data_IF_317794749626
#
_entry.id   IF_317794749626
#
_cell.length_a   1.000
_cell.length_b   1.000
_cell.length_c   1.000
_cell.angle_alpha   90.00
_cell.angle_beta   90.00
_cell.angle_gamma   90.00
#
_symmetry.space_group_name_H-M   'P 1'
#
loop_
_entity.id
_entity.type
_entity.pdbx_description
1 polymer ?
2 non-polymer ?
3 non-polymer ?
4 non-polymer ?
5 water ?
#
# COMPACT_ATOMS: atom_id res chain seq x y z
N UNK A 4 8.61 -13.23 12.11
CA UNK A 4 8.38 -11.83 12.52
C UNK A 4 6.91 -11.43 12.16
N UNK A 5 6.35 -11.90 11.06
CA UNK A 5 5.01 -11.44 10.62
C UNK A 5 3.98 -11.88 11.64
N UNK A 6 3.16 -10.94 12.07
CA UNK A 6 2.08 -11.19 12.98
C UNK A 6 1.09 -12.18 12.38
N UNK A 7 0.80 -13.31 13.04
CA UNK A 7 -0.20 -14.28 12.48
C UNK A 7 -1.59 -13.66 12.57
N UNK A 8 -2.41 -13.90 11.56
CA UNK A 8 -3.80 -13.45 11.55
C UNK A 8 -4.62 -14.47 10.75
N UNK A 9 -5.91 -14.54 11.03
CA UNK A 9 -6.77 -15.23 10.08
C UNK A 9 -6.68 -14.60 8.71
N UNK A 10 -6.97 -15.37 7.70
CA UNK A 10 -7.09 -14.93 6.33
C UNK A 10 -8.45 -14.34 6.00
N UNK A 11 -8.46 -13.12 5.49
CA UNK A 11 -9.63 -12.46 4.96
C UNK A 11 -9.50 -12.36 3.46
N UNK A 12 -10.40 -12.99 2.70
CA UNK A 12 -10.43 -12.79 1.29
C UNK A 12 -11.15 -11.54 0.89
N UNK A 13 -10.51 -10.67 0.12
CA UNK A 13 -11.14 -9.50 -0.44
C UNK A 13 -11.24 -9.85 -1.92
N UNK A 14 -12.39 -10.27 -2.40
CA UNK A 14 -12.45 -10.92 -3.69
C UNK A 14 -11.53 -12.12 -3.67
N UNK A 15 -10.75 -12.21 -4.73
CA UNK A 15 -9.74 -13.23 -4.89
C UNK A 15 -8.43 -13.01 -4.12
N UNK A 16 -8.28 -11.83 -3.50
CA UNK A 16 -7.01 -11.48 -2.84
C UNK A 16 -7.06 -11.81 -1.37
N UNK A 17 -6.21 -12.73 -0.91
CA UNK A 17 -6.14 -13.04 0.53
C UNK A 17 -5.32 -12.02 1.24
N UNK A 18 -5.80 -11.59 2.41
CA UNK A 18 -5.19 -10.61 3.32
C UNK A 18 -4.93 -11.33 4.65
N UNK A 19 -3.73 -11.26 5.21
CA UNK A 19 -3.49 -11.78 6.53
C UNK A 19 -2.07 -12.30 6.65
N UNK A 20 -1.70 -12.75 7.85
CA UNK A 20 -0.30 -13.04 8.14
C UNK A 20 0.30 -14.15 7.31
N UNK A 21 -0.50 -15.00 6.66
CA UNK A 21 0.05 -16.01 5.76
C UNK A 21 0.28 -15.57 4.30
N UNK A 22 -0.01 -14.28 4.04
CA UNK A 22 -0.10 -13.81 2.66
C UNK A 22 0.75 -12.56 2.43
N UNK A 23 1.16 -12.31 1.19
CA UNK A 23 1.89 -11.09 0.89
C UNK A 23 1.06 -9.88 1.31
N UNK A 24 1.77 -8.86 1.79
CA UNK A 24 1.12 -7.62 2.15
C UNK A 24 0.57 -6.99 0.90
N UNK A 25 -0.75 -6.75 0.85
CA UNK A 25 -1.43 -6.32 -0.36
C UNK A 25 -1.40 -4.80 -0.59
N UNK A 26 -1.09 -4.34 -1.78
CA UNK A 26 -1.16 -2.93 -2.12
C UNK A 26 -2.53 -2.55 -2.56
N UNK A 27 -3.05 -1.48 -1.98
CA UNK A 27 -4.31 -0.96 -2.38
C UNK A 27 -4.25 0.57 -2.62
N UNK A 28 -5.33 1.11 -3.15
CA UNK A 28 -5.47 2.50 -3.48
C UNK A 28 -6.94 2.83 -3.49
N UNK A 29 -7.23 4.07 -3.83
CA UNK A 29 -8.61 4.55 -3.89
C UNK A 29 -8.76 5.51 -5.04
N UNK A 30 -9.86 5.42 -5.74
CA UNK A 30 -10.13 6.34 -6.86
C UNK A 30 -10.42 7.76 -6.37
N UNK A 31 -10.28 8.74 -7.26
CA UNK A 31 -10.71 10.11 -6.97
C UNK A 31 -11.66 10.69 -7.97
N UNK A 32 -12.19 9.88 -8.84
CA UNK A 32 -13.25 10.27 -9.75
C UNK A 32 -14.60 10.20 -9.07
N UNK A 33 -15.58 11.01 -9.55
CA UNK A 33 -16.92 10.83 -9.03
C UNK A 33 -17.39 9.37 -9.37
N UNK A 34 -17.85 8.63 -8.36
CA UNK A 34 -18.27 7.26 -8.56
C UNK A 34 -19.41 7.15 -9.57
N UNK A 35 -20.30 8.15 -9.56
CA UNK A 35 -21.42 8.17 -10.49
C UNK A 35 -20.95 8.22 -11.91
N UNK A 36 -19.74 8.69 -12.16
CA UNK A 36 -19.18 8.76 -13.51
C UNK A 36 -18.59 7.37 -13.79
N UNK A 37 -19.43 6.52 -14.43
CA UNK A 37 -19.06 5.10 -14.66
C UNK A 37 -17.80 5.00 -15.52
N UNK A 38 -17.78 5.79 -16.60
CA UNK A 38 -16.66 5.69 -17.49
C UNK A 38 -15.33 6.14 -16.82
N UNK A 39 -15.36 7.27 -16.14
CA UNK A 39 -14.12 7.82 -15.54
C UNK A 39 -13.65 6.84 -14.42
N UNK A 40 -14.62 6.36 -13.62
CA UNK A 40 -14.25 5.52 -12.45
C UNK A 40 -13.78 4.15 -12.91
N UNK A 41 -14.44 3.54 -13.92
CA UNK A 41 -13.98 2.27 -14.47
C UNK A 41 -12.56 2.37 -15.00
N UNK A 42 -12.32 3.46 -15.73
CA UNK A 42 -11.01 3.72 -16.33
C UNK A 42 -9.93 3.81 -15.21
N UNK A 43 -10.27 4.58 -14.17
CA UNK A 43 -9.28 4.80 -13.11
C UNK A 43 -9.04 3.54 -12.29
N UNK A 44 -10.10 2.74 -12.08
CA UNK A 44 -9.91 1.43 -11.43
C UNK A 44 -8.91 0.61 -12.19
N UNK A 45 -9.11 0.54 -13.51
CA UNK A 45 -8.22 -0.23 -14.36
C UNK A 45 -6.76 0.30 -14.34
N UNK A 46 -6.63 1.63 -14.40
CA UNK A 46 -5.34 2.27 -14.35
C UNK A 46 -4.61 1.89 -13.05
N UNK A 47 -5.31 2.04 -11.92
CA UNK A 47 -4.75 1.76 -10.60
C UNK A 47 -4.33 0.27 -10.52
N UNK A 48 -5.19 -0.62 -11.01
CA UNK A 48 -4.93 -2.01 -10.99
C UNK A 48 -3.72 -2.36 -11.85
N UNK A 49 -3.62 -1.79 -13.04
CA UNK A 49 -2.49 -2.07 -13.92
C UNK A 49 -1.21 -1.56 -13.35
N UNK A 50 -1.27 -0.50 -12.54
CA UNK A 50 -0.08 -0.01 -11.87
C UNK A 50 0.38 -0.80 -10.68
N UNK A 51 -0.44 -1.75 -10.23
CA UNK A 51 -0.13 -2.58 -9.06
C UNK A 51 -1.09 -2.57 -7.92
N UNK A 52 -2.21 -1.87 -8.07
CA UNK A 52 -3.19 -1.86 -6.99
C UNK A 52 -3.96 -3.20 -6.99
N UNK A 53 -3.71 -4.05 -6.02
CA UNK A 53 -4.30 -5.34 -5.98
C UNK A 53 -5.78 -5.29 -5.55
N UNK A 54 -6.12 -4.27 -4.78
CA UNK A 54 -7.48 -3.99 -4.32
C UNK A 54 -7.71 -2.49 -4.58
N UNK A 55 -8.92 -2.12 -5.02
CA UNK A 55 -9.20 -0.70 -5.24
C UNK A 55 -10.47 -0.31 -4.53
N UNK A 56 -10.40 0.76 -3.73
CA UNK A 56 -11.54 1.36 -3.04
C UNK A 56 -12.12 2.51 -3.84
N UNK A 57 -13.43 2.66 -3.71
CA UNK A 57 -14.16 3.80 -4.28
C UNK A 57 -15.19 4.28 -3.32
N UNK A 58 -15.41 5.59 -3.29
CA UNK A 58 -16.41 6.12 -2.36
C UNK A 58 -17.82 5.76 -2.91
N UNK A 59 -18.70 5.40 -1.97
CA UNK A 59 -20.09 5.14 -2.32
C UNK A 59 -20.90 6.09 -1.45
N UNK A 60 -20.99 7.35 -1.88
CA UNK A 60 -21.38 8.43 -0.98
C UNK A 60 -22.88 8.79 -1.00
N UNK A 61 -23.50 8.51 -2.12
CA UNK A 61 -24.91 8.81 -2.35
C UNK A 61 -25.57 7.85 -3.27
N UNK A 62 -26.85 8.12 -3.55
CA UNK A 62 -27.62 7.18 -4.36
C UNK A 62 -27.05 7.04 -5.76
N UNK A 63 -26.65 8.13 -6.40
CA UNK A 63 -26.14 8.03 -7.76
C UNK A 63 -24.86 7.19 -7.80
N UNK A 64 -24.03 7.35 -6.77
CA UNK A 64 -22.83 6.52 -6.68
C UNK A 64 -23.19 5.05 -6.55
N UNK A 65 -24.14 4.79 -5.68
CA UNK A 65 -24.57 3.44 -5.42
C UNK A 65 -25.06 2.80 -6.71
N UNK A 66 -25.87 3.51 -7.49
CA UNK A 66 -26.41 3.00 -8.70
C UNK A 66 -25.35 2.70 -9.79
N UNK A 67 -24.21 3.38 -9.76
CA UNK A 67 -23.12 3.17 -10.69
C UNK A 67 -22.31 1.92 -10.39
N UNK A 68 -22.21 1.52 -9.14
CA UNK A 68 -21.30 0.45 -8.74
C UNK A 68 -21.48 -0.84 -9.53
N UNK A 69 -22.75 -1.31 -9.70
CA UNK A 69 -22.89 -2.57 -10.42
C UNK A 69 -22.42 -2.48 -11.85
N UNK A 70 -22.60 -1.36 -12.49
CA UNK A 70 -22.12 -1.18 -13.85
C UNK A 70 -20.61 -1.13 -13.90
N UNK A 71 -20.01 -0.42 -12.95
CA UNK A 71 -18.49 -0.40 -12.92
C UNK A 71 -17.99 -1.85 -12.79
N UNK A 72 -18.57 -2.60 -11.84
CA UNK A 72 -18.13 -3.99 -11.64
C UNK A 72 -18.34 -4.84 -12.92
N UNK A 73 -19.51 -4.70 -13.54
CA UNK A 73 -19.78 -5.44 -14.77
C UNK A 73 -18.72 -5.16 -15.86
N UNK A 74 -18.39 -3.89 -16.01
CA UNK A 74 -17.42 -3.51 -17.03
C UNK A 74 -16.05 -4.07 -16.74
N UNK A 75 -15.65 -4.07 -15.45
CA UNK A 75 -14.38 -4.66 -15.06
C UNK A 75 -14.31 -6.13 -15.40
N UNK A 76 -15.38 -6.83 -15.04
CA UNK A 76 -15.40 -8.23 -15.28
C UNK A 76 -15.43 -8.57 -16.81
N UNK A 77 -16.05 -7.69 -17.59
CA UNK A 77 -16.08 -7.93 -19.03
C UNK A 77 -14.70 -7.94 -19.68
N UNK A 78 -13.76 -7.26 -19.05
CA UNK A 78 -12.40 -7.40 -19.49
C UNK A 78 -11.46 -8.27 -18.72
N UNK A 79 -12.10 -9.09 -17.90
CA UNK A 79 -11.34 -10.04 -17.12
C UNK A 79 -10.59 -9.41 -15.95
N UNK A 80 -10.93 -8.19 -15.60
CA UNK A 80 -10.24 -7.47 -14.52
C UNK A 80 -10.94 -7.82 -13.21
N UNK A 81 -10.34 -8.73 -12.47
CA UNK A 81 -10.96 -9.23 -11.26
C UNK A 81 -10.47 -8.48 -10.02
N UNK A 82 -10.07 -7.29 -10.14
CA UNK A 82 -9.66 -6.46 -9.05
C UNK A 82 -10.85 -6.28 -8.12
N UNK A 83 -10.65 -6.57 -6.82
CA UNK A 83 -11.77 -6.39 -5.89
C UNK A 83 -12.00 -4.89 -5.62
N UNK A 84 -13.27 -4.60 -5.38
CA UNK A 84 -13.75 -3.27 -5.07
C UNK A 84 -14.15 -3.18 -3.64
N UNK A 85 -13.68 -2.14 -2.97
CA UNK A 85 -14.07 -1.81 -1.60
C UNK A 85 -14.93 -0.54 -1.68
N UNK A 86 -16.12 -0.62 -1.10
CA UNK A 86 -16.99 0.58 -1.03
C UNK A 86 -16.75 1.34 0.27
N UNK A 87 -16.54 2.63 0.14
CA UNK A 87 -16.29 3.48 1.30
C UNK A 87 -17.61 4.20 1.65
N UNK A 88 -18.10 3.88 2.83
CA UNK A 88 -19.41 4.37 3.32
C UNK A 88 -19.26 5.31 4.51
N UNK A 89 -20.03 6.42 4.46
CA UNK A 89 -20.11 7.34 5.60
C UNK A 89 -21.51 7.89 5.67
N UNK A 90 -22.02 8.01 6.87
CA UNK A 90 -23.30 8.65 7.24
C UNK A 90 -24.55 7.87 6.83
N UNK A 91 -24.57 7.41 5.59
CA UNK A 91 -25.79 6.77 5.03
C UNK A 91 -25.53 5.36 4.50
N UNK A 92 -24.40 4.74 4.90
CA UNK A 92 -24.10 3.44 4.34
C UNK A 92 -25.15 2.39 4.55
N UNK A 93 -25.80 2.42 5.69
CA UNK A 93 -26.86 1.46 5.96
C UNK A 93 -28.01 1.70 4.98
N UNK A 94 -28.30 2.94 4.66
CA UNK A 94 -29.40 3.22 3.74
C UNK A 94 -29.05 2.79 2.32
N UNK A 95 -27.83 3.09 1.92
CA UNK A 95 -27.43 2.74 0.55
C UNK A 95 -27.35 1.24 0.35
N UNK A 96 -26.78 0.52 1.27
CA UNK A 96 -26.70 -0.91 1.20
C UNK A 96 -28.07 -1.61 1.23
N UNK A 97 -28.97 -1.04 1.99
CA UNK A 97 -30.35 -1.56 2.07
C UNK A 97 -31.10 -1.32 0.78
N UNK A 98 -31.01 -0.10 0.23
CA UNK A 98 -31.80 0.31 -0.90
C UNK A 98 -31.31 -0.18 -2.24
N UNK A 99 -30.01 -0.47 -2.33
CA UNK A 99 -29.33 -0.86 -3.56
C UNK A 99 -28.61 -2.21 -3.42
N UNK A 100 -29.36 -3.31 -3.34
CA UNK A 100 -28.79 -4.62 -3.06
C UNK A 100 -27.88 -5.07 -4.21
N UNK A 101 -28.06 -4.55 -5.42
CA UNK A 101 -27.13 -4.93 -6.50
C UNK A 101 -25.76 -4.27 -6.26
N UNK A 102 -25.75 -3.08 -5.68
CA UNK A 102 -24.47 -2.46 -5.26
C UNK A 102 -23.83 -3.25 -4.14
N UNK A 103 -24.63 -3.65 -3.16
CA UNK A 103 -24.08 -4.43 -2.06
C UNK A 103 -23.39 -5.75 -2.52
N UNK A 104 -24.02 -6.35 -3.52
CA UNK A 104 -23.55 -7.60 -4.07
C UNK A 104 -22.34 -7.41 -4.95
N UNK A 105 -22.33 -6.31 -5.68
CA UNK A 105 -21.25 -6.03 -6.59
C UNK A 105 -19.89 -5.70 -5.92
N UNK A 106 -19.98 -5.00 -4.79
CA UNK A 106 -18.79 -4.75 -4.02
C UNK A 106 -18.17 -6.03 -3.53
N UNK A 107 -16.85 -6.03 -3.28
CA UNK A 107 -16.17 -7.14 -2.68
C UNK A 107 -15.89 -6.95 -1.19
N UNK A 108 -16.06 -5.75 -0.69
CA UNK A 108 -15.83 -5.46 0.73
C UNK A 108 -16.52 -4.12 1.02
N UNK A 109 -16.97 -3.99 2.29
CA UNK A 109 -17.51 -2.74 2.79
C UNK A 109 -16.58 -2.12 3.80
N UNK A 110 -16.39 -0.83 3.69
CA UNK A 110 -15.71 -0.08 4.74
C UNK A 110 -16.73 0.63 5.58
N UNK A 111 -16.68 0.45 6.89
CA UNK A 111 -17.46 1.18 7.88
C UNK A 111 -16.52 2.04 8.69
N UNK A 112 -16.88 3.27 8.99
CA UNK A 112 -16.15 4.14 9.88
C UNK A 112 -16.99 4.31 11.15
N UNK A 113 -16.54 3.77 12.29
CA UNK A 113 -17.37 3.91 13.53
C UNK A 113 -17.70 5.29 13.94
N UNK A 114 -17.00 6.26 13.43
CA UNK A 114 -17.24 7.68 13.68
C UNK A 114 -18.15 8.39 12.72
N UNK A 115 -18.58 7.72 11.67
CA UNK A 115 -19.52 8.31 10.69
C UNK A 115 -20.80 7.50 10.58
N UNK A 116 -21.20 6.85 11.66
CA UNK A 116 -22.38 6.02 11.67
C UNK A 116 -23.64 6.76 11.91
N UNK A 117 -23.58 7.90 12.60
CA UNK A 117 -24.71 8.69 13.02
C UNK A 117 -24.53 9.04 14.47
N UNK A 118 -25.65 9.52 15.04
CA UNK A 118 -25.69 10.11 16.40
C UNK A 118 -26.12 9.06 17.44
N UNK A 119 -25.86 9.30 18.70
CA UNK A 119 -26.61 8.60 19.76
C UNK A 119 -26.79 7.08 19.69
N UNK A 120 -28.06 6.62 19.66
CA UNK A 120 -28.45 5.18 19.66
C UNK A 120 -28.67 4.69 18.22
N UNK A 121 -28.81 5.69 17.37
CA UNK A 121 -28.91 5.39 15.95
C UNK A 121 -27.61 4.70 15.49
N UNK A 122 -26.44 5.05 16.06
CA UNK A 122 -25.12 4.55 15.56
C UNK A 122 -25.13 3.00 15.64
N UNK A 123 -25.60 2.50 16.78
CA UNK A 123 -25.56 1.04 16.99
C UNK A 123 -26.50 0.36 15.96
N UNK A 124 -27.69 0.93 15.69
CA UNK A 124 -28.53 0.34 14.69
C UNK A 124 -27.94 0.36 13.29
N UNK A 125 -27.37 1.50 12.91
CA UNK A 125 -26.77 1.62 11.60
C UNK A 125 -25.63 0.65 11.40
N UNK A 126 -24.81 0.53 12.42
CA UNK A 126 -23.71 -0.43 12.40
C UNK A 126 -24.27 -1.86 12.22
N UNK A 127 -25.26 -2.19 13.04
CA UNK A 127 -25.80 -3.50 12.97
C UNK A 127 -26.35 -3.83 11.58
N UNK A 128 -27.05 -2.84 11.01
CA UNK A 128 -27.64 -3.03 9.67
C UNK A 128 -26.55 -3.33 8.62
N UNK A 129 -25.45 -2.61 8.67
CA UNK A 129 -24.38 -2.83 7.67
C UNK A 129 -23.76 -4.19 7.88
N UNK A 130 -23.51 -4.54 9.14
CA UNK A 130 -22.94 -5.86 9.48
C UNK A 130 -23.88 -7.00 9.03
N UNK A 131 -25.20 -6.81 9.25
CA UNK A 131 -26.18 -7.77 8.80
C UNK A 131 -26.13 -8.02 7.32
N UNK A 132 -26.04 -6.95 6.53
CA UNK A 132 -26.01 -7.08 5.09
C UNK A 132 -24.70 -7.82 4.73
N UNK A 133 -23.56 -7.43 5.28
CA UNK A 133 -22.31 -8.15 5.00
C UNK A 133 -22.42 -9.65 5.31
N UNK A 134 -23.02 -9.98 6.46
CA UNK A 134 -23.20 -11.41 6.82
C UNK A 134 -24.07 -12.11 5.76
N UNK A 135 -25.19 -11.50 5.41
CA UNK A 135 -26.14 -12.11 4.48
C UNK A 135 -25.49 -12.36 3.12
N UNK A 136 -24.55 -11.49 2.71
CA UNK A 136 -23.93 -11.56 1.43
C UNK A 136 -22.55 -12.23 1.41
N UNK A 137 -22.07 -12.56 2.56
CA UNK A 137 -20.74 -13.12 2.69
C UNK A 137 -19.58 -12.20 2.41
N UNK A 138 -19.81 -10.91 2.63
CA UNK A 138 -18.82 -9.93 2.36
C UNK A 138 -17.95 -9.65 3.60
N UNK A 139 -16.68 -9.41 3.35
CA UNK A 139 -15.79 -8.89 4.41
C UNK A 139 -16.01 -7.40 4.63
N UNK A 140 -15.59 -6.93 5.79
CA UNK A 140 -15.75 -5.55 6.22
C UNK A 140 -14.43 -5.05 6.77
N UNK A 141 -14.11 -3.80 6.46
CA UNK A 141 -13.09 -3.11 7.23
C UNK A 141 -13.77 -2.18 8.20
N UNK A 142 -13.46 -2.32 9.44
CA UNK A 142 -13.80 -1.34 10.44
C UNK A 142 -12.64 -0.37 10.48
N UNK A 143 -12.86 0.80 9.94
CA UNK A 143 -11.80 1.75 9.69
C UNK A 143 -12.00 3.05 10.44
N UNK A 144 -11.39 3.18 11.59
CA UNK A 144 -11.43 4.42 12.37
C UNK A 144 -10.40 5.40 11.82
N UNK A 145 -10.67 6.69 11.95
CA UNK A 145 -9.79 7.73 11.48
C UNK A 145 -9.89 8.87 12.43
N UNK A 146 -8.79 9.47 12.81
CA UNK A 146 -8.85 10.50 13.84
C UNK A 146 -9.46 11.80 13.35
N UNK A 147 -9.72 11.92 12.07
CA UNK A 147 -10.48 13.05 11.49
C UNK A 147 -11.96 12.95 11.73
N UNK A 148 -12.44 11.84 12.25
CA UNK A 148 -13.84 11.51 12.38
C UNK A 148 -14.02 10.62 13.61
N UNK A 149 -13.49 11.05 14.75
CA UNK A 149 -13.49 10.25 15.98
C UNK A 149 -14.85 10.39 16.59
N UNK A 150 -15.37 9.27 17.03
CA UNK A 150 -16.58 9.25 17.75
C UNK A 150 -16.51 10.14 19.05
N UNK A 151 -17.32 11.22 19.11
CA UNK A 151 -17.20 12.21 20.22
C UNK A 151 -17.66 11.71 21.55
N UNK A 152 -18.67 10.84 21.52
CA UNK A 152 -19.14 10.22 22.76
C UNK A 152 -18.04 9.34 23.40
N UNK A 153 -17.35 8.61 22.55
CA UNK A 153 -16.24 7.80 23.03
C UNK A 153 -15.10 8.66 23.55
N UNK A 154 -14.78 9.76 22.83
CA UNK A 154 -13.75 10.67 23.30
C UNK A 154 -14.10 11.23 24.70
N UNK A 155 -15.33 11.65 24.91
CA UNK A 155 -15.68 12.13 26.24
C UNK A 155 -15.55 11.07 27.31
N UNK A 156 -15.95 9.86 27.02
CA UNK A 156 -15.82 8.78 27.97
C UNK A 156 -14.41 8.64 28.41
N UNK A 157 -13.53 8.66 27.42
CA UNK A 157 -12.13 8.44 27.67
C UNK A 157 -11.40 9.64 28.29
N UNK A 158 -11.89 10.83 27.95
CA UNK A 158 -11.45 12.03 28.62
C UNK A 158 -11.72 11.99 30.13
N UNK A 159 -12.90 11.46 30.47
CA UNK A 159 -13.30 11.36 31.87
C UNK A 159 -12.49 10.27 32.58
N UNK A 160 -12.31 9.13 31.94
CA UNK A 160 -11.39 8.11 32.50
C UNK A 160 -10.00 8.69 32.80
N UNK A 161 -9.48 9.42 31.81
CA UNK A 161 -8.20 10.04 31.95
C UNK A 161 -8.10 11.01 33.12
N UNK A 162 -9.13 11.83 33.30
CA UNK A 162 -9.13 12.78 34.36
C UNK A 162 -9.18 12.17 35.74
N UNK A 163 -9.54 10.90 35.85
CA UNK A 163 -9.53 10.16 37.13
C UNK A 163 -8.18 9.53 37.44
N UNK A 164 -7.26 9.50 36.50
CA UNK A 164 -5.97 8.90 36.71
C UNK A 164 -5.12 9.70 37.66
N UNK A 165 -4.32 9.01 38.47
CA UNK A 165 -3.39 9.78 39.34
C UNK A 165 -2.55 10.78 38.56
N UNK A 166 -2.17 10.36 37.34
CA UNK A 166 -1.39 11.20 36.41
C UNK A 166 -2.02 11.23 35.04
N UNK A 167 -2.93 12.19 34.85
CA UNK A 167 -3.60 12.17 33.58
C UNK A 167 -2.66 12.40 32.40
N UNK A 168 -2.96 11.70 31.30
CA UNK A 168 -2.27 11.86 30.05
C UNK A 168 -2.71 13.12 29.33
N UNK A 169 -1.97 13.51 28.29
CA UNK A 169 -2.35 14.69 27.55
C UNK A 169 -3.60 14.43 26.74
N UNK A 170 -4.19 15.51 26.30
CA UNK A 170 -5.34 15.46 25.45
C UNK A 170 -5.06 14.69 24.18
N UNK A 171 -3.88 14.91 23.62
CA UNK A 171 -3.49 14.23 22.39
C UNK A 171 -3.45 12.73 22.63
N UNK A 172 -2.81 12.28 23.70
CA UNK A 172 -2.72 10.84 24.00
C UNK A 172 -4.10 10.25 24.22
N UNK A 173 -5.03 10.96 24.87
CA UNK A 173 -6.36 10.45 25.01
C UNK A 173 -7.09 10.33 23.65
N UNK A 174 -6.89 11.24 22.70
CA UNK A 174 -7.41 11.06 21.35
C UNK A 174 -6.91 9.74 20.75
N UNK A 175 -5.64 9.47 20.91
CA UNK A 175 -5.12 8.21 20.36
C UNK A 175 -5.72 6.96 21.07
N UNK A 176 -5.96 7.08 22.37
CA UNK A 176 -6.58 5.99 23.09
C UNK A 176 -7.99 5.75 22.52
N UNK A 177 -8.72 6.87 22.33
CA UNK A 177 -10.09 6.79 21.90
C UNK A 177 -10.17 6.21 20.47
N UNK A 178 -9.21 6.57 19.62
CA UNK A 178 -9.21 6.01 18.27
C UNK A 178 -9.06 4.51 18.31
N UNK A 179 -8.08 4.02 19.07
CA UNK A 179 -7.92 2.57 19.19
C UNK A 179 -9.20 1.95 19.74
N UNK A 180 -9.72 2.56 20.82
CA UNK A 180 -10.89 1.98 21.47
C UNK A 180 -12.06 1.90 20.51
N UNK A 181 -12.23 2.90 19.67
CA UNK A 181 -13.29 2.89 18.71
C UNK A 181 -13.24 1.70 17.78
N UNK A 182 -12.05 1.42 17.27
CA UNK A 182 -11.85 0.29 16.37
C UNK A 182 -12.06 -1.02 17.12
N UNK A 183 -11.48 -1.13 18.30
CA UNK A 183 -11.54 -2.39 19.04
C UNK A 183 -13.00 -2.69 19.48
N UNK A 184 -13.72 -1.68 19.94
CA UNK A 184 -15.11 -1.93 20.39
C UNK A 184 -15.97 -2.33 19.24
N UNK A 185 -15.75 -1.72 18.09
CA UNK A 185 -16.53 -2.07 16.92
C UNK A 185 -16.22 -3.45 16.39
N UNK A 186 -14.93 -3.75 16.39
CA UNK A 186 -14.49 -5.13 16.08
C UNK A 186 -15.20 -6.14 16.94
N UNK A 187 -15.13 -5.94 18.24
CA UNK A 187 -15.72 -6.92 19.18
C UNK A 187 -17.23 -7.01 18.97
N UNK A 188 -17.88 -5.89 18.72
CA UNK A 188 -19.29 -5.87 18.45
C UNK A 188 -19.66 -6.65 17.17
N UNK A 189 -18.90 -6.49 16.12
CA UNK A 189 -19.12 -7.25 14.91
C UNK A 189 -18.96 -8.73 15.13
N UNK A 190 -17.90 -9.10 15.86
CA UNK A 190 -17.68 -10.53 16.14
C UNK A 190 -18.90 -11.09 16.96
N UNK A 191 -19.32 -10.32 17.94
CA UNK A 191 -20.43 -10.78 18.79
C UNK A 191 -21.75 -10.95 18.01
N UNK A 192 -21.93 -10.21 16.94
CA UNK A 192 -23.08 -10.32 16.05
C UNK A 192 -22.96 -11.48 15.10
N UNK A 193 -21.81 -12.12 15.03
CA UNK A 193 -21.62 -13.27 14.23
C UNK A 193 -20.81 -13.11 12.96
N UNK A 194 -20.25 -11.93 12.73
CA UNK A 194 -19.44 -11.77 11.54
C UNK A 194 -18.13 -12.55 11.75
N UNK A 195 -17.71 -13.33 10.77
CA UNK A 195 -16.55 -14.14 11.03
C UNK A 195 -15.20 -13.43 11.12
N UNK A 196 -14.27 -14.08 11.78
CA UNK A 196 -12.89 -13.59 11.80
C UNK A 196 -12.28 -13.57 10.41
N UNK A 197 -12.81 -14.38 9.51
CA UNK A 197 -12.41 -14.36 8.13
C UNK A 197 -13.04 -13.27 7.34
N UNK A 198 -13.74 -12.35 7.98
CA UNK A 198 -14.50 -11.30 7.29
C UNK A 198 -14.23 -9.92 7.91
N UNK A 199 -13.18 -9.76 8.73
CA UNK A 199 -12.99 -8.50 9.43
C UNK A 199 -11.53 -8.04 9.31
N UNK A 200 -11.36 -6.81 8.82
CA UNK A 200 -10.07 -6.12 8.71
C UNK A 200 -10.21 -4.84 9.51
N UNK A 201 -9.16 -4.41 10.19
CA UNK A 201 -9.24 -3.22 10.99
C UNK A 201 -8.22 -2.17 10.54
N UNK A 202 -8.60 -0.87 10.68
CA UNK A 202 -7.64 0.23 10.57
C UNK A 202 -7.97 1.29 11.61
N UNK A 203 -6.98 2.09 11.96
CA UNK A 203 -7.17 3.18 12.88
C UNK A 203 -6.11 4.20 12.52
N UNK A 204 -6.45 5.13 11.63
CA UNK A 204 -5.45 5.97 10.95
C UNK A 204 -5.35 7.34 11.61
N UNK A 205 -4.15 7.84 11.67
CA UNK A 205 -3.79 9.19 12.09
C UNK A 205 -2.83 9.75 11.05
N UNK A 206 -2.60 11.04 11.08
CA UNK A 206 -1.78 11.72 10.10
C UNK A 206 -0.39 12.05 10.54
N UNK A 207 0.03 11.66 11.76
CA UNK A 207 1.39 11.82 12.24
C UNK A 207 2.04 10.45 12.46
N UNK A 208 3.24 10.31 11.91
CA UNK A 208 3.94 9.06 11.89
C UNK A 208 4.15 8.42 13.23
N UNK A 209 4.68 9.15 14.22
CA UNK A 209 4.96 8.51 15.50
C UNK A 209 3.69 8.05 16.18
N UNK A 210 2.62 8.78 15.99
CA UNK A 210 1.31 8.43 16.54
C UNK A 210 0.77 7.16 15.85
N UNK A 211 0.96 7.04 14.54
CA UNK A 211 0.53 5.84 13.84
C UNK A 211 1.17 4.61 14.41
N UNK A 212 2.48 4.67 14.70
CA UNK A 212 3.18 3.54 15.23
C UNK A 212 2.60 3.12 16.58
N UNK A 213 2.36 4.08 17.49
CA UNK A 213 1.74 3.77 18.73
C UNK A 213 0.35 3.08 18.54
N UNK A 214 -0.47 3.71 17.69
CA UNK A 214 -1.81 3.20 17.46
C UNK A 214 -1.79 1.73 16.97
N UNK A 215 -0.97 1.47 15.95
CA UNK A 215 -0.98 0.16 15.39
C UNK A 215 -0.37 -0.91 16.28
N UNK A 216 0.63 -0.53 17.11
CA UNK A 216 1.11 -1.47 18.10
C UNK A 216 -0.02 -1.86 19.07
N UNK A 217 -0.87 -0.90 19.44
CA UNK A 217 -2.00 -1.20 20.30
C UNK A 217 -3.03 -2.06 19.61
N UNK A 218 -3.38 -1.73 18.35
CA UNK A 218 -4.33 -2.56 17.61
C UNK A 218 -3.85 -3.95 17.46
N UNK A 219 -2.57 -4.09 17.15
CA UNK A 219 -2.01 -5.41 16.93
C UNK A 219 -2.06 -6.26 18.16
N UNK A 220 -1.81 -5.64 19.32
CA UNK A 220 -1.84 -6.35 20.59
C UNK A 220 -3.22 -6.74 21.00
N UNK A 221 -4.18 -5.84 20.81
CA UNK A 221 -5.52 -6.02 21.34
C UNK A 221 -6.50 -6.79 20.50
N UNK A 222 -6.15 -7.04 19.23
CA UNK A 222 -7.01 -7.73 18.29
C UNK A 222 -6.22 -8.80 17.59
N UNK A 223 -6.96 -9.67 16.91
CA UNK A 223 -6.38 -10.70 16.07
C UNK A 223 -6.53 -10.48 14.61
N UNK A 224 -7.19 -9.40 14.18
CA UNK A 224 -7.55 -9.22 12.80
C UNK A 224 -6.38 -8.81 11.95
N UNK A 225 -6.46 -9.12 10.66
CA UNK A 225 -5.56 -8.44 9.73
C UNK A 225 -5.76 -6.93 9.84
N UNK A 226 -4.67 -6.20 9.60
CA UNK A 226 -4.67 -4.77 9.74
C UNK A 226 -4.39 -4.09 8.41
N UNK A 227 -5.22 -3.11 8.10
CA UNK A 227 -4.99 -2.23 6.95
C UNK A 227 -4.27 -1.05 7.53
N UNK A 228 -3.07 -0.82 7.09
CA UNK A 228 -2.16 0.19 7.59
C UNK A 228 -1.97 1.30 6.64
N UNK A 229 -2.12 2.52 7.06
CA UNK A 229 -1.78 3.69 6.27
C UNK A 229 -1.69 4.92 7.13
N UNK A 230 -0.89 5.89 6.70
CA UNK A 230 -0.81 7.24 7.27
C UNK A 230 -1.83 8.10 6.55
N UNK A 231 -2.93 8.40 7.21
CA UNK A 231 -3.94 9.16 6.50
C UNK A 231 -3.52 10.61 6.33
N UNK A 232 -4.02 11.22 5.27
CA UNK A 232 -3.84 12.63 4.99
C UNK A 232 -2.35 13.00 5.01
N UNK A 233 -1.52 12.21 4.29
CA UNK A 233 -0.10 12.37 4.35
C UNK A 233 0.44 13.63 3.63
N UNK A 234 -0.36 14.22 2.76
CA UNK A 234 0.00 15.42 2.09
C UNK A 234 0.63 15.21 0.75
N UNK A 235 1.21 16.29 0.25
CA UNK A 235 1.69 16.41 -1.12
C UNK A 235 3.18 16.16 -1.27
N UNK A 236 3.56 15.72 -2.45
CA UNK A 236 4.95 15.72 -2.83
C UNK A 236 5.86 14.91 -1.95
N UNK A 237 7.07 15.40 -1.87
CA UNK A 237 8.11 14.70 -1.11
C UNK A 237 7.64 14.52 0.35
N UNK A 238 7.02 15.52 0.95
CA UNK A 238 6.53 15.45 2.28
C UNK A 238 5.66 14.21 2.46
N UNK A 239 4.69 14.06 1.54
CA UNK A 239 3.74 12.98 1.66
C UNK A 239 4.39 11.62 1.47
N UNK A 240 5.35 11.56 0.56
CA UNK A 240 6.06 10.32 0.30
C UNK A 240 6.91 9.94 1.55
N UNK A 241 7.71 10.86 2.03
CA UNK A 241 8.54 10.61 3.19
C UNK A 241 7.75 10.26 4.42
N UNK A 242 6.70 11.03 4.69
CA UNK A 242 5.95 10.78 5.92
C UNK A 242 5.34 9.36 5.87
N UNK A 243 4.82 8.99 4.69
CA UNK A 243 4.20 7.70 4.54
C UNK A 243 5.21 6.55 4.80
N UNK A 244 6.39 6.66 4.14
CA UNK A 244 7.38 5.65 4.34
C UNK A 244 7.91 5.59 5.80
N UNK A 245 8.10 6.75 6.40
CA UNK A 245 8.59 6.84 7.76
C UNK A 245 7.59 6.27 8.75
N UNK A 246 6.31 6.46 8.50
CA UNK A 246 5.29 5.94 9.41
C UNK A 246 5.12 4.46 9.31
N UNK A 247 5.20 3.94 8.07
CA UNK A 247 4.93 2.53 7.84
C UNK A 247 6.08 1.61 8.20
N UNK A 248 7.29 2.08 7.90
CA UNK A 248 8.44 1.20 8.03
C UNK A 248 8.63 0.59 9.37
N UNK A 249 8.51 1.37 10.50
CA UNK A 249 8.75 0.76 11.82
C UNK A 249 7.78 -0.38 12.11
N UNK A 250 6.55 -0.23 11.67
CA UNK A 250 5.50 -1.22 11.90
C UNK A 250 5.69 -2.43 11.03
N UNK A 251 5.94 -2.20 9.75
CA UNK A 251 6.15 -3.31 8.82
C UNK A 251 7.35 -4.13 9.21
N UNK A 252 8.42 -3.49 9.64
CA UNK A 252 9.59 -4.27 10.04
C UNK A 252 9.33 -5.08 11.27
N UNK A 253 8.39 -4.67 12.17
CA UNK A 253 7.98 -5.37 13.38
C UNK A 253 6.93 -6.46 13.03
N UNK A 254 6.56 -6.59 11.76
CA UNK A 254 5.60 -7.60 11.40
C UNK A 254 4.15 -7.21 11.47
N UNK A 255 3.86 -5.92 11.60
CA UNK A 255 2.51 -5.44 11.73
C UNK A 255 2.08 -4.83 10.39
N UNK A 256 0.90 -5.25 9.94
CA UNK A 256 0.27 -4.74 8.72
C UNK A 256 0.09 -5.80 7.65
N UNK A 257 -1.10 -5.89 7.12
CA UNK A 257 -1.49 -6.95 6.15
C UNK A 257 -1.84 -6.40 4.78
N UNK A 258 -2.19 -5.10 4.70
CA UNK A 258 -2.45 -4.37 3.48
C UNK A 258 -2.14 -2.91 3.73
N UNK A 259 -1.67 -2.18 2.75
CA UNK A 259 -1.31 -0.80 2.91
C UNK A 259 -1.95 0.03 1.83
N UNK A 260 -2.18 1.28 2.15
CA UNK A 260 -2.61 2.34 1.23
C UNK A 260 -1.81 3.58 1.54
N UNK A 261 -1.28 4.24 0.54
CA UNK A 261 -0.52 5.48 0.68
C UNK A 261 -1.46 6.63 0.30
N UNK A 262 -1.70 7.50 1.25
CA UNK A 262 -2.63 8.62 1.18
C UNK A 262 -1.98 9.91 0.73
N UNK A 263 -1.51 9.93 -0.52
CA UNK A 263 -0.89 11.12 -1.10
C UNK A 263 -1.91 12.01 -1.68
N UNK A 264 -1.67 13.33 -1.52
CA UNK A 264 -2.43 14.31 -2.23
C UNK A 264 -1.76 14.49 -3.58
N UNK A 265 -2.43 14.17 -4.70
CA UNK A 265 -1.73 14.43 -6.00
C UNK A 265 -1.59 15.92 -6.22
N UNK A 266 -0.47 16.31 -6.79
CA UNK A 266 -0.40 17.68 -7.32
C UNK A 266 -1.38 17.76 -8.50
N UNK A 267 -1.88 18.98 -8.80
CA UNK A 267 -2.77 19.12 -9.99
C UNK A 267 -2.11 18.49 -11.22
N UNK A 268 -2.83 17.62 -11.88
CA UNK A 268 -2.27 16.95 -13.10
C UNK A 268 -1.43 15.71 -12.81
N UNK A 269 -0.99 15.48 -11.56
CA UNK A 269 -0.20 14.28 -11.20
C UNK A 269 -1.09 13.04 -11.17
N UNK A 270 -0.59 11.95 -11.67
CA UNK A 270 -1.46 10.74 -11.79
C UNK A 270 -1.82 10.14 -10.44
N UNK A 271 -3.01 9.57 -10.39
CA UNK A 271 -3.43 8.89 -9.15
C UNK A 271 -2.63 7.62 -8.85
N UNK A 272 -1.93 7.13 -9.86
CA UNK A 272 -1.07 5.99 -9.68
C UNK A 272 0.19 6.22 -8.85
N UNK A 273 0.57 7.47 -8.61
CA UNK A 273 1.78 7.72 -7.87
C UNK A 273 1.72 7.07 -6.48
N UNK A 274 0.56 7.08 -5.85
CA UNK A 274 0.46 6.46 -4.50
C UNK A 274 0.72 4.98 -4.54
N UNK A 275 0.36 4.32 -5.67
CA UNK A 275 0.60 2.88 -5.83
C UNK A 275 2.08 2.63 -5.94
N UNK A 276 2.77 3.45 -6.73
CA UNK A 276 4.22 3.32 -6.86
C UNK A 276 4.86 3.50 -5.48
N UNK A 277 4.44 4.49 -4.69
CA UNK A 277 5.03 4.67 -3.37
C UNK A 277 4.81 3.45 -2.47
N UNK A 278 3.58 2.96 -2.49
CA UNK A 278 3.27 1.78 -1.68
C UNK A 278 4.20 0.58 -1.99
N UNK A 279 4.36 0.39 -3.30
CA UNK A 279 5.19 -0.70 -3.77
C UNK A 279 6.63 -0.48 -3.35
N UNK A 280 7.12 0.74 -3.44
CA UNK A 280 8.49 1.06 -3.02
C UNK A 280 8.72 0.87 -1.56
N UNK A 281 7.73 1.15 -0.71
CA UNK A 281 7.90 0.94 0.71
C UNK A 281 8.11 -0.55 0.97
N UNK A 282 7.22 -1.37 0.41
CA UNK A 282 7.29 -2.79 0.66
C UNK A 282 8.60 -3.40 0.13
N UNK A 283 8.98 -2.97 -1.09
CA UNK A 283 10.23 -3.50 -1.67
C UNK A 283 11.46 -3.01 -0.94
N UNK A 284 11.49 -1.73 -0.48
CA UNK A 284 12.62 -1.24 0.25
C UNK A 284 12.89 -2.08 1.46
N UNK A 285 11.84 -2.60 2.09
CA UNK A 285 11.96 -3.36 3.32
C UNK A 285 12.11 -4.84 3.09
N UNK A 286 12.20 -5.27 1.82
CA UNK A 286 12.37 -6.70 1.50
C UNK A 286 11.16 -7.53 1.74
N UNK A 287 9.97 -6.91 1.75
CA UNK A 287 8.75 -7.63 1.99
C UNK A 287 7.98 -8.10 0.76
N UNK A 288 8.20 -7.45 -0.35
CA UNK A 288 7.64 -7.87 -1.60
C UNK A 288 8.68 -7.46 -2.65
N UNK A 289 8.65 -8.07 -3.81
CA UNK A 289 9.43 -7.64 -4.93
C UNK A 289 8.54 -7.45 -6.13
N UNK A 290 8.53 -6.26 -6.67
CA UNK A 290 7.71 -5.87 -7.80
C UNK A 290 8.43 -5.68 -9.11
N UNK A 291 9.68 -5.26 -9.04
CA UNK A 291 10.43 -4.89 -10.24
C UNK A 291 11.88 -4.86 -9.87
N UNK A 292 12.74 -5.04 -10.86
CA UNK A 292 14.17 -4.87 -10.64
C UNK A 292 14.44 -3.49 -10.01
N UNK A 293 15.50 -3.43 -9.22
CA UNK A 293 15.88 -2.21 -8.57
C UNK A 293 17.32 -1.85 -8.89
N UNK A 294 17.61 -0.56 -8.95
CA UNK A 294 18.94 -0.06 -9.19
C UNK A 294 19.42 0.59 -7.90
N UNK A 295 20.57 0.06 -7.43
CA UNK A 295 21.39 0.65 -6.36
C UNK A 295 22.46 1.50 -7.06
N UNK A 296 22.55 2.79 -6.66
CA UNK A 296 23.53 3.66 -7.21
C UNK A 296 24.00 4.64 -6.17
N UNK A 297 25.27 5.02 -6.27
CA UNK A 297 25.82 5.90 -5.30
C UNK A 297 25.30 7.33 -5.57
N UNK A 298 25.49 8.26 -4.62
CA UNK A 298 25.08 9.65 -4.87
C UNK A 298 25.90 10.34 -5.89
N UNK A 299 27.09 9.85 -6.17
CA UNK A 299 28.12 10.58 -6.88
C UNK A 299 28.76 11.59 -5.96
N UNK A 300 30.01 11.91 -6.17
CA UNK A 300 30.69 12.95 -5.44
C UNK A 300 31.76 13.53 -6.30
N UNK A 301 32.68 14.30 -5.72
CA UNK A 301 33.76 14.89 -6.44
C UNK A 301 34.73 13.92 -7.09
N UNK A 302 34.61 12.65 -6.75
CA UNK A 302 35.39 11.62 -7.41
C UNK A 302 34.82 11.16 -8.73
N UNK A 303 33.61 11.52 -9.06
CA UNK A 303 32.92 11.04 -10.25
C UNK A 303 33.23 11.98 -11.34
N UNK A 304 33.34 11.47 -12.54
CA UNK A 304 34.30 11.90 -13.56
C UNK A 304 33.57 12.87 -14.48
N UNK A 305 32.30 12.63 -14.64
CA UNK A 305 31.53 13.46 -15.51
C UNK A 305 30.05 13.22 -15.10
N UNK A 306 29.14 13.87 -15.89
CA UNK A 306 27.65 13.73 -15.72
C UNK A 306 27.20 12.36 -16.31
N UNK A 307 28.16 11.59 -16.91
CA UNK A 307 27.92 10.24 -17.47
C UNK A 307 27.35 9.39 -16.37
N UNK A 308 27.88 9.47 -15.14
CA UNK A 308 27.39 8.62 -14.06
C UNK A 308 25.87 8.75 -13.88
N UNK A 309 25.39 9.99 -13.68
CA UNK A 309 23.96 10.23 -13.41
C UNK A 309 23.15 9.76 -14.63
N UNK A 310 23.67 10.04 -15.83
CA UNK A 310 23.01 9.64 -17.04
C UNK A 310 22.93 8.14 -17.23
N UNK A 311 24.04 7.43 -16.88
CA UNK A 311 24.02 5.97 -16.98
C UNK A 311 23.03 5.38 -16.01
N UNK A 312 23.10 5.85 -14.75
CA UNK A 312 22.19 5.28 -13.74
C UNK A 312 20.72 5.43 -14.23
N UNK A 313 20.40 6.67 -14.69
CA UNK A 313 19.05 6.93 -15.17
C UNK A 313 18.69 6.03 -16.37
N UNK A 314 19.62 5.93 -17.30
CA UNK A 314 19.36 5.09 -18.49
C UNK A 314 19.14 3.62 -18.08
N UNK A 315 19.91 3.10 -17.17
CA UNK A 315 19.73 1.71 -16.71
C UNK A 315 18.33 1.56 -16.07
N UNK A 316 17.96 2.51 -15.22
CA UNK A 316 16.66 2.45 -14.61
C UNK A 316 15.54 2.46 -15.67
N UNK A 317 15.69 3.32 -16.67
CA UNK A 317 14.70 3.48 -17.71
C UNK A 317 14.55 2.18 -18.54
N UNK A 318 15.66 1.55 -18.86
CA UNK A 318 15.67 0.29 -19.63
C UNK A 318 15.04 -0.84 -18.83
N UNK A 319 15.37 -0.95 -17.57
CA UNK A 319 14.75 -1.99 -16.74
C UNK A 319 13.22 -1.83 -16.72
N UNK A 320 12.75 -0.59 -16.63
CA UNK A 320 11.30 -0.33 -16.61
C UNK A 320 10.71 -0.73 -17.95
N UNK A 321 11.40 -0.43 -19.03
CA UNK A 321 10.89 -0.82 -20.36
C UNK A 321 10.83 -2.33 -20.57
N UNK A 322 11.84 -3.06 -20.12
CA UNK A 322 11.93 -4.50 -20.30
C UNK A 322 10.96 -5.33 -19.40
N UNK A 323 10.50 -4.70 -18.29
CA UNK A 323 9.84 -5.49 -17.23
C UNK A 323 8.59 -6.24 -17.72
N UNK A 324 7.72 -5.62 -18.52
CA UNK A 324 6.54 -6.42 -18.92
C UNK A 324 6.87 -7.75 -19.61
N UNK A 325 7.83 -7.66 -20.53
CA UNK A 325 8.31 -8.82 -21.18
C UNK A 325 9.01 -9.76 -20.25
N UNK A 326 9.94 -9.19 -19.50
CA UNK A 326 10.62 -10.03 -18.53
C UNK A 326 9.72 -10.82 -17.56
N UNK A 327 8.74 -10.11 -17.02
CA UNK A 327 7.84 -10.71 -16.00
C UNK A 327 7.19 -11.97 -16.63
N UNK A 328 6.96 -11.93 -17.94
CA UNK A 328 6.30 -13.06 -18.62
C UNK A 328 7.25 -14.26 -18.91
N UNK A 329 8.49 -13.95 -19.19
CA UNK A 329 9.44 -14.95 -19.62
C UNK A 329 10.33 -15.54 -18.53
N UNK A 330 10.61 -14.73 -17.52
CA UNK A 330 11.68 -15.01 -16.55
C UNK A 330 11.19 -14.98 -15.14
N UNK A 331 10.64 -16.09 -14.66
CA UNK A 331 10.14 -16.14 -13.30
C UNK A 331 11.15 -15.70 -12.28
N UNK A 332 10.72 -14.76 -11.43
CA UNK A 332 11.53 -14.28 -10.35
C UNK A 332 12.33 -13.01 -10.64
N UNK A 333 12.23 -12.53 -11.88
CA UNK A 333 13.03 -11.37 -12.24
C UNK A 333 12.74 -10.13 -11.43
N UNK A 334 11.60 -10.06 -10.75
CA UNK A 334 11.28 -8.92 -9.90
C UNK A 334 12.31 -8.78 -8.82
N UNK A 335 13.06 -9.83 -8.48
CA UNK A 335 14.08 -9.81 -7.42
C UNK A 335 15.43 -9.22 -7.92
N UNK A 336 15.55 -8.91 -9.22
CA UNK A 336 16.84 -8.46 -9.74
C UNK A 336 17.30 -7.18 -9.07
N UNK A 337 18.58 -7.23 -8.70
CA UNK A 337 19.29 -6.11 -8.07
C UNK A 337 20.46 -5.72 -9.02
N UNK A 338 20.46 -4.50 -9.53
CA UNK A 338 21.50 -3.96 -10.43
C UNK A 338 22.17 -2.81 -9.75
N UNK A 339 23.48 -2.73 -9.83
CA UNK A 339 24.21 -1.59 -9.28
C UNK A 339 24.87 -0.80 -10.39
N UNK A 340 24.88 0.56 -10.24
CA UNK A 340 25.60 1.50 -11.10
C UNK A 340 26.30 2.43 -10.16
N UNK A 341 27.65 2.38 -10.20
CA UNK A 341 28.46 3.07 -9.22
C UNK A 341 29.55 3.99 -9.86
N UNK A 342 29.92 5.07 -9.16
CA UNK A 342 30.70 6.16 -9.68
C UNK A 342 32.21 6.06 -9.64
N UNK A 343 32.76 5.25 -8.75
CA UNK A 343 34.19 5.10 -8.63
C UNK A 343 34.60 3.85 -7.88
N UNK A 344 35.93 3.61 -7.76
CA UNK A 344 36.46 2.43 -7.16
C UNK A 344 36.27 2.32 -5.68
N UNK A 345 35.95 3.44 -5.02
CA UNK A 345 35.87 3.40 -3.54
C UNK A 345 34.86 2.35 -3.09
N UNK A 346 33.60 2.51 -3.51
CA UNK A 346 32.58 1.52 -3.17
C UNK A 346 32.02 0.79 -4.40
N UNK A 347 32.51 1.15 -5.58
CA UNK A 347 31.88 0.63 -6.77
C UNK A 347 31.94 -0.91 -6.94
N UNK A 348 33.15 -1.50 -6.86
CA UNK A 348 33.27 -2.95 -6.93
C UNK A 348 32.54 -3.67 -5.85
N UNK A 349 32.72 -3.20 -4.61
CA UNK A 349 32.10 -3.84 -3.49
C UNK A 349 30.59 -3.87 -3.59
N UNK A 350 30.00 -2.70 -3.85
CA UNK A 350 28.57 -2.63 -3.97
C UNK A 350 28.10 -3.49 -5.13
N UNK A 351 28.84 -3.42 -6.26
CA UNK A 351 28.48 -4.24 -7.41
C UNK A 351 28.48 -5.72 -7.14
N UNK A 352 29.41 -6.16 -6.28
CA UNK A 352 29.45 -7.55 -5.87
C UNK A 352 28.33 -7.99 -4.98
N UNK A 353 27.66 -7.02 -4.32
CA UNK A 353 26.46 -7.33 -3.58
C UNK A 353 25.21 -7.46 -4.42
N UNK A 354 25.19 -6.86 -5.59
CA UNK A 354 24.09 -6.88 -6.50
C UNK A 354 24.11 -8.21 -7.27
N UNK A 355 23.04 -8.47 -8.01
CA UNK A 355 23.16 -9.58 -9.02
C UNK A 355 24.20 -9.26 -10.11
N UNK A 356 24.15 -8.00 -10.56
CA UNK A 356 25.06 -7.53 -11.60
C UNK A 356 25.25 -6.03 -11.37
N UNK A 357 26.46 -5.58 -11.55
CA UNK A 357 26.71 -4.16 -11.32
C UNK A 357 27.93 -3.68 -12.07
N UNK A 358 27.95 -2.41 -12.36
CA UNK A 358 29.10 -1.74 -13.04
C UNK A 358 29.66 -0.66 -12.12
N UNK A 359 31.00 -0.61 -12.14
CA UNK A 359 31.80 0.38 -11.42
C UNK A 359 32.51 1.28 -12.40
N UNK A 360 32.02 2.51 -12.62
CA UNK A 360 32.69 3.43 -13.50
C UNK A 360 34.01 3.83 -12.86
N UNK A 361 34.91 4.31 -13.76
CA UNK A 361 36.11 4.85 -13.26
C UNK A 361 35.90 6.30 -12.86
N UNK A 362 36.38 6.58 -11.68
CA UNK A 362 36.39 7.93 -11.18
C UNK A 362 37.78 8.56 -11.30
N UNK A 363 37.96 9.64 -10.57
CA UNK A 363 39.18 10.42 -10.61
C UNK A 363 40.37 9.57 -10.30
N UNK A 364 41.41 9.74 -11.12
CA UNK A 364 42.66 9.09 -10.80
C UNK A 364 42.80 7.68 -11.35
N UNK A 365 41.71 7.18 -11.92
CA UNK A 365 41.64 5.78 -12.35
C UNK A 365 41.85 5.67 -13.85
N UNK A 366 42.31 4.50 -14.25
CA UNK A 366 42.33 4.12 -15.66
C UNK A 366 40.89 4.14 -16.21
N UNK A 367 40.72 4.56 -17.47
CA UNK A 367 39.38 4.69 -18.05
C UNK A 367 38.78 3.34 -18.50
N UNK A 368 38.45 2.51 -17.51
CA UNK A 368 37.81 1.23 -17.70
C UNK A 368 36.84 1.02 -16.58
N UNK A 369 35.85 0.24 -16.87
CA UNK A 369 34.70 0.05 -16.01
C UNK A 369 34.45 -1.46 -15.78
N UNK A 370 34.92 -2.02 -14.66
CA UNK A 370 34.59 -3.39 -14.40
C UNK A 370 33.13 -3.64 -14.18
N UNK A 371 32.68 -4.82 -14.60
CA UNK A 371 31.32 -5.28 -14.40
C UNK A 371 31.44 -6.56 -13.63
N UNK A 372 30.62 -6.66 -12.60
CA UNK A 372 30.54 -7.83 -11.73
C UNK A 372 29.18 -8.48 -11.86
N UNK A 373 29.17 -9.81 -11.70
CA UNK A 373 27.91 -10.55 -11.64
C UNK A 373 28.07 -11.72 -10.70
N UNK A 374 27.05 -11.97 -9.87
CA UNK A 374 27.11 -13.07 -8.90
C UNK A 374 28.38 -12.94 -8.03
N UNK A 375 28.80 -11.70 -7.72
CA UNK A 375 29.90 -11.49 -6.79
C UNK A 375 31.29 -11.58 -7.36
N UNK A 376 31.41 -11.78 -8.67
CA UNK A 376 32.69 -11.88 -9.32
C UNK A 376 32.79 -11.15 -10.59
N UNK A 377 34.02 -10.82 -10.95
CA UNK A 377 34.28 -10.06 -12.19
C UNK A 377 33.73 -10.85 -13.38
N UNK A 378 32.89 -10.16 -14.15
CA UNK A 378 32.30 -10.64 -15.40
C UNK A 378 33.11 -10.13 -16.61
N UNK A 379 33.33 -8.83 -16.72
CA UNK A 379 34.10 -8.24 -17.77
C UNK A 379 34.55 -6.85 -17.42
N UNK A 380 35.29 -6.19 -18.29
CA UNK A 380 35.70 -4.87 -18.09
C UNK A 380 35.36 -4.15 -19.37
N UNK A 381 34.62 -3.05 -19.25
CA UNK A 381 34.19 -2.23 -20.36
C UNK A 381 35.01 -0.97 -20.54
N UNK A 382 35.14 -0.52 -21.80
CA UNK A 382 35.82 0.72 -22.11
C UNK A 382 35.33 1.32 -23.38
N UNK A 383 35.62 2.59 -23.54
CA UNK A 383 35.21 3.33 -24.73
C UNK A 383 33.79 3.90 -24.70
N UNK A 384 33.31 4.16 -25.93
CA UNK A 384 31.95 4.61 -26.23
C UNK A 384 30.95 3.45 -25.96
N UNK A 385 29.70 3.72 -25.83
CA UNK A 385 28.83 2.54 -25.78
C UNK A 385 28.94 1.62 -24.55
N UNK A 386 29.54 2.10 -23.47
CA UNK A 386 29.53 1.34 -22.16
C UNK A 386 28.09 1.06 -21.75
N UNK A 387 27.22 2.05 -21.95
CA UNK A 387 25.84 1.91 -21.48
C UNK A 387 25.12 0.75 -22.21
N UNK A 388 25.22 0.71 -23.54
CA UNK A 388 24.50 -0.36 -24.27
C UNK A 388 25.17 -1.73 -24.07
N UNK A 389 26.50 -1.75 -23.87
CA UNK A 389 27.18 -3.00 -23.57
C UNK A 389 26.71 -3.49 -22.22
N UNK A 390 26.67 -2.61 -21.21
CA UNK A 390 26.20 -3.02 -19.90
C UNK A 390 24.75 -3.57 -19.94
N UNK A 391 23.87 -2.85 -20.67
CA UNK A 391 22.48 -3.28 -20.72
C UNK A 391 22.36 -4.61 -21.42
N UNK A 392 23.22 -4.90 -22.41
CA UNK A 392 23.24 -6.23 -23.03
C UNK A 392 23.70 -7.28 -22.06
N UNK A 393 24.68 -6.96 -21.22
CA UNK A 393 25.13 -7.91 -20.22
C UNK A 393 24.01 -8.19 -19.19
N UNK A 394 23.28 -7.13 -18.82
CA UNK A 394 22.13 -7.28 -17.90
C UNK A 394 21.08 -8.19 -18.51
N UNK A 395 20.75 -7.93 -19.79
CA UNK A 395 19.86 -8.84 -20.48
C UNK A 395 20.33 -10.31 -20.48
N UNK A 396 21.59 -10.51 -20.83
CA UNK A 396 22.14 -11.87 -20.83
C UNK A 396 22.04 -12.51 -19.48
N UNK A 397 22.32 -11.69 -18.46
CA UNK A 397 22.27 -12.18 -17.09
C UNK A 397 20.88 -12.66 -16.71
N UNK A 398 19.90 -11.83 -17.01
CA UNK A 398 18.52 -12.14 -16.70
C UNK A 398 18.06 -13.45 -17.33
N UNK A 399 18.40 -13.62 -18.61
CA UNK A 399 18.03 -14.87 -19.33
C UNK A 399 18.55 -16.13 -18.73
N UNK A 400 19.74 -16.05 -18.16
CA UNK A 400 20.40 -17.18 -17.52
C UNK A 400 19.87 -17.35 -16.09
N UNK A 401 19.97 -16.32 -15.29
CA UNK A 401 19.63 -16.42 -13.88
C UNK A 401 18.15 -16.72 -13.64
N UNK A 402 17.24 -16.08 -14.40
CA UNK A 402 15.83 -16.17 -14.17
C UNK A 402 15.15 -16.98 -15.26
N UNK A 403 15.93 -17.84 -15.91
CA UNK A 403 15.37 -18.78 -16.85
C UNK A 403 14.34 -19.67 -16.11
N UNK A 404 13.26 -20.00 -16.78
CA UNK A 404 12.30 -20.93 -16.18
C UNK A 404 12.88 -22.34 -16.00
X LIG B 1 31.74 9.13 -4.67
X LIG B 1 31.13 6.74 -3.43
X LIG B 1 32.85 6.85 -5.51
X LIG B 1 30.17 7.16 -5.86
X LIG B 1 31.29 5.25 -5.23
X LIG B 1 31.78 8.41 -6.87
X LIG B 1 29.67 8.48 -4.04
X LIG B 1 33.12 7.73 -3.43
X LIG C 1 30.09 5.64 3.86
X LIG C 1 29.71 7.07 3.41
X LIG C 1 29.29 7.99 4.60
X LIG C 1 30.73 7.73 2.53
X LIG C 1 28.38 6.80 2.45
X LIG C 1 27.51 7.84 1.64
X LIG C 1 26.45 7.03 0.90
X LIG C 1 27.03 9.01 2.55
X LIG C 1 28.50 8.69 0.73
X LIG C 1 29.10 8.00 -0.29
X LIG C 1 30.21 8.93 -0.72
X LIG C 1 31.15 9.70 -1.07
X LIG D 1 -17.21 15.62 30.29
X LIG D 1 -17.70 14.30 29.83
X LIG D 1 -16.31 16.24 29.21
X LIG D 1 -17.11 16.44 28.03
X LIG D 1 -15.09 15.41 28.77
X LIG D 1 -14.17 15.28 29.87
X LIG E 1 8.86 -1.07 -6.93
X LIG E 1 9.70 -2.09 -7.55
X LIG E 1 8.20 -0.33 -8.12
X LIG E 1 7.22 -1.20 -8.72
X LIG E 1 7.29 0.85 -7.95
X LIG E 1 7.53 1.64 -9.13
X LIG F 1 -5.21 12.34 -9.99
X LIG F 1 -6.29 11.90 -10.70
X LIG F 1 -5.53 13.72 -10.66
X LIG F 1 -6.89 14.06 -10.18
X LIG F 1 -4.52 14.87 -10.41
X LIG F 1 -5.31 16.00 -11.08
#
# INVERSE_FOLDING_TARGET
MEGMRRPTPTVYVGRVPIGGAHPIAVQSMTNTPTRDVEATTAQVLELHRAGSEIVRLTVNDEEAAKAVPEIKRRLLAEGAEVPLVGDFHFNGHLLLRKYPKMAEALDKFRINPGTLGRGRHKDEHFAEMIRIAMDLGKPVRIGANWGSLDPALLTELMDRNARRPEPKSAHEVVLEALVESAVRAYEAALEMGLGEDKLVLSAKVSKARDLVWVYRELARRTQAPLHLGLTEAGMGVKGIVASAAALAPLLLEGIGDTIRVSLTPAPGEPRTKEVEVAQEILQALGLRAFAPEVTSCPGCGRTTSTFFQELAEEVSRRLKERLPEWRARYPGVEELKVAVMGCVVNGPGESKHAHIGISLPGAGEEPKAPVYADGKLLTILKGEGIAEEFLRLVEDYVKTRFAPKA
SF4 FE1 FE2 FE3 FE4 S1 S2 S3 S4
0CG O20 P17 O18 O19 O16 P13 O14 O15 O29 C28 C27 C30
GOL C1 O1 C2 O2 C3 O3
GOL C1 O1 C2 O2 C3 O3
GOL C1 O1 C2 O2 C3 O3
#
